data_IF_842796850174
#
_entry.id   IF_842796850174
#
_cell.length_a   1.000
_cell.length_b   1.000
_cell.length_c   1.000
_cell.angle_alpha   90.00
_cell.angle_beta   90.00
_cell.angle_gamma   90.00
#
_symmetry.space_group_name_H-M   'P 1'
#
loop_
_entity.id
_entity.type
_entity.pdbx_description
1 polymer ?
#
# COMPACT_ATOMS: atom_id res chain seq x y z
N UNK A 1 -17.76 12.16 -3.62
CA UNK A 1 -16.18 11.96 -4.49
C UNK A 1 -15.72 13.31 -4.43
N UNK A 2 -14.49 13.26 -3.64
CA UNK A 2 -13.80 14.13 -3.59
C UNK A 2 -13.27 14.39 -5.05
N UNK A 3 -12.90 15.82 -5.12
CA UNK A 3 -12.11 16.70 -6.61
C UNK A 3 -10.79 16.13 -6.86
N UNK A 4 -10.07 15.83 -5.61
CA UNK A 4 -8.96 14.80 -5.98
C UNK A 4 -8.92 13.71 -6.24
N UNK A 5 -9.63 12.75 -6.32
CA UNK A 5 -10.21 11.50 -6.51
C UNK A 5 -10.43 11.44 -8.17
N UNK A 6 -11.66 12.06 -8.14
CA UNK A 6 -12.35 12.51 -9.99
C UNK A 6 -10.99 12.84 -10.66
N UNK A 7 -9.90 13.68 -10.18
CA UNK A 7 -8.58 13.97 -11.25
C UNK A 7 -7.30 13.06 -11.41
N UNK A 8 -7.58 12.24 -10.35
CA UNK A 8 -6.42 10.76 -10.31
C UNK A 8 -7.25 9.82 -10.86
N UNK A 9 -8.45 9.30 -10.91
CA UNK A 9 -9.05 8.56 -11.96
C UNK A 9 -9.51 9.14 -13.33
N UNK A 10 -9.42 10.00 -13.36
CA UNK A 10 -9.88 10.91 -15.36
C UNK A 10 -8.09 10.29 -15.64
N UNK A 11 -7.29 10.92 -14.86
CA UNK A 11 -5.47 10.59 -15.11
C UNK A 11 -5.22 9.39 -15.35
N UNK A 12 -5.83 8.10 -14.21
CA UNK A 12 -5.56 6.72 -14.44
C UNK A 12 -6.37 6.22 -15.75
N UNK A 13 -7.85 6.76 -15.96
CA UNK A 13 -8.11 6.42 -17.27
C UNK A 13 -7.59 6.31 -18.73
N UNK A 14 -6.96 8.24 -18.74
CA UNK A 14 -6.12 8.47 -19.81
C UNK A 14 -5.13 7.99 -20.13
N UNK A 15 -4.01 8.03 -18.77
CA UNK A 15 -2.42 7.63 -18.95
C UNK A 15 -2.26 6.33 -18.70
N UNK A 16 -3.47 5.63 -17.62
CA UNK A 16 -3.37 4.11 -17.58
C UNK A 16 -2.40 3.92 -16.19
N UNK A 17 -1.72 5.33 -15.72
CA UNK A 17 -0.91 4.86 -14.62
C UNK A 17 -0.72 6.57 -13.99
N UNK A 18 -0.56 6.86 -12.67
CA UNK A 18 -0.71 8.40 -12.32
C UNK A 18 0.61 8.12 -11.19
N UNK A 19 2.02 8.60 -11.20
CA UNK A 19 2.84 8.57 -10.27
C UNK A 19 2.33 9.18 -8.95
N UNK A 20 2.96 8.32 -8.34
CA UNK A 20 2.98 9.12 -6.71
C UNK A 20 3.37 10.65 -6.62
N UNK A 21 4.08 11.10 -7.48
CA UNK A 21 4.17 12.58 -7.10
C UNK A 21 2.90 13.43 -7.63
N UNK A 22 2.21 12.58 -8.60
CA UNK A 22 1.18 14.12 -9.37
C UNK A 22 -0.14 13.78 -8.34
N UNK A 23 -0.16 12.56 -7.38
CA UNK A 23 -1.01 11.97 -6.63
C UNK A 23 -0.95 13.12 -5.50
N UNK A 24 0.44 13.48 -5.06
CA UNK A 24 0.91 13.78 -3.75
C UNK A 24 0.49 15.34 -4.15
N UNK A 25 0.71 16.00 -5.64
CA UNK A 25 0.45 16.92 -5.82
C UNK A 25 -1.24 17.49 -6.18
N UNK A 26 -1.79 16.54 -6.27
CA UNK A 26 -3.16 16.61 -6.52
C UNK A 26 -3.71 16.95 -5.06
N UNK A 27 -3.43 15.51 -4.38
CA UNK A 27 -3.62 15.72 -2.66
C UNK A 27 -3.38 16.83 -1.59
N UNK A 28 -2.35 17.63 -2.47
CA UNK A 28 -1.93 19.03 -1.83
C UNK A 28 -2.76 19.57 -2.19
N UNK A 29 -3.03 19.73 -3.49
CA UNK A 29 -3.67 21.00 -4.14
C UNK A 29 -5.36 21.04 -3.88
N UNK A 30 -5.81 20.19 -4.22
CA UNK A 30 -7.21 19.73 -4.24
C UNK A 30 -8.05 18.84 -3.06
N UNK A 31 -7.25 18.48 -2.02
CA UNK A 31 -7.13 18.09 -0.42
C UNK A 31 -6.26 16.56 -0.15
N UNK A 32 -6.93 16.08 0.94
CA UNK A 32 -6.79 14.47 1.51
C UNK A 32 -7.55 13.74 0.46
N UNK A 33 -7.23 12.58 -0.12
CA UNK A 33 -8.31 11.47 -0.21
C UNK A 33 -8.87 11.28 1.08
N UNK A 34 -9.84 10.33 0.93
CA UNK A 34 -10.75 9.40 2.41
C UNK A 34 -10.01 8.45 2.06
N UNK A 35 -9.83 7.38 2.61
CA UNK A 35 -9.36 6.12 3.07
C UNK A 35 -10.61 4.93 1.49
N UNK A 36 -11.62 5.26 1.61
CA UNK A 36 -13.04 4.60 0.59
C UNK A 36 -11.66 4.80 -0.83
N UNK A 37 -11.78 6.16 -1.03
CA UNK A 37 -11.25 6.90 -2.16
C UNK A 37 -9.86 6.36 -2.61
N UNK A 38 -8.70 5.82 -2.26
CA UNK A 38 -7.55 5.94 -1.80
C UNK A 38 -7.23 4.03 -2.51
N UNK A 39 -8.71 3.28 -1.60
CA UNK A 39 -8.93 1.63 -1.92
C UNK A 39 -9.17 2.12 -3.13
N UNK A 40 -10.64 2.96 -3.81
CA UNK A 40 -10.81 2.52 -5.01
C UNK A 40 -9.68 2.98 -6.06
N UNK A 41 -9.11 3.78 -6.02
CA UNK A 41 -7.63 4.17 -6.88
C UNK A 41 -6.68 3.22 -6.79
N UNK A 42 -6.37 2.45 -5.76
CA UNK A 42 -5.50 1.29 -5.74
C UNK A 42 -6.05 -0.01 -6.40
N UNK A 43 -7.09 -0.08 -6.18
CA UNK A 43 -8.34 -0.77 -7.27
C UNK A 43 -8.23 -0.84 -8.69
N UNK A 44 -8.39 0.60 -9.18
CA UNK A 44 -8.56 1.06 -10.42
C UNK A 44 -7.13 0.69 -11.19
N UNK A 45 -6.20 0.92 -9.92
CA UNK A 45 -4.22 0.84 -10.80
C UNK A 45 -4.25 -0.75 -10.67
N UNK A 46 -4.69 -2.06 -9.84
CA UNK A 46 -4.69 -2.79 -9.97
C UNK A 46 -5.02 -3.38 -11.36
N UNK A 47 -6.31 -2.86 -11.41
CA UNK A 47 -7.23 -3.47 -12.54
C UNK A 47 -6.65 -2.70 -13.91
N UNK A 48 -6.56 -1.70 -13.79
CA UNK A 48 -5.88 -0.96 -15.50
C UNK A 48 -4.34 -1.95 -15.25
N UNK A 49 -3.79 -2.24 -14.41
CA UNK A 49 -2.73 -3.02 -14.47
C UNK A 49 -3.00 -4.25 -14.93
N UNK A 50 -3.75 -5.09 -14.45
CA UNK A 50 -4.46 -6.45 -14.96
C UNK A 50 -5.05 -6.12 -16.85
N UNK A 51 -5.50 -5.21 -16.91
CA UNK A 51 -6.34 -5.02 -18.33
C UNK A 51 -5.69 -4.51 -19.79
N UNK A 52 -3.95 -4.17 -18.95
CA UNK A 52 -2.74 -4.16 -19.61
C UNK A 52 -1.83 -5.37 -19.85
N UNK A 53 -2.41 -6.10 -18.44
CA UNK A 53 -1.43 -8.07 -19.17
C UNK A 53 -2.56 -8.79 -19.76
N UNK A 54 -3.89 -8.81 -19.68
CA UNK A 54 -4.44 -10.01 -20.12
C UNK A 54 -4.47 -9.81 -21.99
N UNK A 55 -3.71 -8.52 -22.18
CA UNK A 55 -3.02 -8.89 -23.63
C UNK A 55 -1.42 -9.21 -23.97
N UNK A 56 -1.03 -9.87 -23.00
CA UNK A 56 0.12 -10.67 -22.81
C UNK A 56 -0.06 -11.84 -22.08
N UNK A 57 -0.54 -13.25 -22.00
CA UNK A 57 -0.03 -14.17 -21.84
C UNK A 57 -1.54 -14.14 -20.21
N UNK A 58 -2.41 -15.43 -21.17
CA UNK A 58 -2.82 -16.74 -20.91
C UNK A 58 -2.20 -17.51 -19.60
N UNK A 59 -3.35 -17.99 -18.50
CA UNK A 59 -2.69 -19.02 -17.70
C UNK A 59 -1.79 -18.47 -16.20
N UNK A 60 -2.41 -18.64 -14.95
CA UNK A 60 -3.80 -19.38 -14.14
C UNK A 60 -3.34 -19.00 -12.65
N UNK A 61 -4.30 -19.18 -12.32
CA UNK A 61 -5.66 -19.95 -11.65
C UNK A 61 -6.13 -19.39 -10.24
N UNK A 62 -7.54 -18.75 -10.57
CA UNK A 62 -8.65 -18.67 -9.62
C UNK A 62 -8.46 -19.43 -8.50
N UNK A 63 -9.06 -18.78 -7.67
CA UNK A 63 -10.50 -18.68 -7.12
C UNK A 63 -11.01 -17.50 -6.11
N UNK A 64 -11.65 -16.98 -6.37
CA UNK A 64 -12.95 -16.12 -5.92
C UNK A 64 -13.49 -17.24 -5.19
N UNK A 65 -14.93 -16.93 -4.00
CA UNK A 65 -15.01 -15.69 -3.24
C UNK A 65 -15.89 -16.09 -1.95
N UNK A 66 -16.06 -14.79 -1.05
CA UNK A 66 -17.02 -14.28 -0.06
C UNK A 66 -16.82 -13.29 0.97
N UNK A 67 -17.73 -12.65 0.76
CA UNK A 67 -18.29 -11.13 1.38
C UNK A 67 -18.71 -11.68 2.68
N UNK A 68 -19.34 -11.05 3.83
CA UNK A 68 -18.47 -9.71 4.86
C UNK A 68 -18.87 -10.26 5.93
N UNK A 69 -18.37 -9.14 6.78
CA UNK A 69 -19.18 -9.13 8.20
C UNK A 69 -18.35 -7.27 8.59
N UNK A 70 -19.12 -6.61 8.88
CA UNK A 70 -19.01 -4.98 9.46
C UNK A 70 -19.21 -5.10 11.21
N UNK A 71 -17.89 -4.66 11.66
CA UNK A 71 -17.93 -3.72 13.05
C UNK A 71 -16.54 -2.91 12.90
N UNK A 72 -16.29 -1.86 12.29
CA UNK A 72 -16.95 -0.49 13.14
C UNK A 72 -16.72 -0.65 14.91
N UNK A 73 -15.61 -0.10 15.34
CA UNK A 73 -15.11 0.82 15.23
C UNK A 73 -14.51 1.38 16.31
N UNK A 74 -13.33 2.61 16.03
CA UNK A 74 -12.76 3.41 17.05
C UNK A 74 -11.96 2.70 17.81
N UNK A 75 -10.31 3.58 17.87
CA UNK A 75 -10.16 5.24 17.97
C UNK A 75 -9.10 5.34 18.51
N UNK A 76 -8.17 6.77 17.88
CA UNK A 76 -7.31 7.78 18.50
C UNK A 76 -5.95 7.19 17.40
N UNK A 77 -5.71 8.11 16.32
CA UNK A 77 -5.29 9.33 16.39
C UNK A 77 -3.69 9.82 17.29
N UNK A 78 -2.84 9.71 16.53
CA UNK A 78 -2.08 11.15 16.13
C UNK A 78 -1.50 10.96 15.02
N UNK A 79 -1.50 12.38 14.58
CA UNK A 79 -0.30 13.05 14.01
C UNK A 79 0.88 12.87 15.06
N UNK A 80 1.98 12.58 14.70
CA UNK A 80 3.49 12.96 15.36
C UNK A 80 4.64 12.53 14.74
N UNK A 81 5.57 12.96 13.82
CA UNK A 81 6.99 13.19 13.51
C UNK A 81 7.63 12.73 14.56
N UNK A 82 8.72 11.96 14.82
CA UNK A 82 9.87 10.76 15.13
C UNK A 82 9.81 10.98 16.49
N UNK A 83 10.88 9.73 16.52
CA UNK A 83 11.79 9.71 18.02
C UNK A 83 11.01 8.42 18.51
N UNK A 84 11.09 6.88 18.74
CA UNK A 84 11.99 6.38 19.88
C UNK A 84 11.50 5.13 19.64
N UNK A 85 13.21 4.49 20.03
CA UNK A 85 13.58 2.78 19.73
C UNK A 85 12.62 2.19 20.56
N UNK A 86 12.67 0.53 20.11
CA UNK A 86 13.03 -0.50 20.49
C UNK A 86 11.42 -1.05 21.40
N UNK A 87 10.10 -1.84 20.77
CA UNK A 87 10.66 -3.32 20.52
C UNK A 87 10.09 -3.51 19.49
N UNK A 88 10.72 -4.62 18.74
CA UNK A 88 9.80 -5.66 17.70
C UNK A 88 9.59 -6.33 18.68
N UNK A 89 7.89 -6.67 18.87
CA UNK A 89 7.40 -7.67 19.70
C UNK A 89 7.79 -9.57 19.45
N UNK A 90 7.04 -10.19 19.13
CA UNK A 90 6.84 -11.43 18.49
C UNK A 90 6.99 -11.51 17.36
N UNK A 91 8.46 -11.55 16.59
CA UNK A 91 7.87 -11.44 15.10
C UNK A 91 7.26 -12.82 14.54
N UNK A 92 6.15 -12.43 13.76
CA UNK A 92 5.66 -13.62 12.86
C UNK A 92 5.93 -14.01 11.60
N UNK A 93 5.99 -15.05 10.78
CA UNK A 93 6.38 -15.65 9.99
C UNK A 93 5.94 -14.54 8.61
N UNK A 94 4.93 -14.21 8.84
CA UNK A 94 4.28 -12.76 7.65
C UNK A 94 5.28 -11.70 7.93
N UNK A 95 5.79 -11.14 9.03
CA UNK A 95 6.62 -9.71 9.39
C UNK A 95 7.59 -10.23 8.89
N UNK A 96 8.40 -11.28 8.82
CA UNK A 96 9.48 -11.84 8.41
C UNK A 96 9.47 -11.92 7.09
N UNK A 97 8.45 -12.19 6.31
CA UNK A 97 8.60 -12.16 4.47
C UNK A 97 8.24 -11.22 4.40
N UNK A 98 7.66 -9.85 5.14
CA UNK A 98 7.28 -8.88 4.61
C UNK A 98 8.59 -7.72 4.98
N UNK A 99 9.55 -8.39 5.70
CA UNK A 99 10.62 -7.87 6.18
C UNK A 99 11.44 -7.65 5.23
N UNK A 100 12.21 -9.56 4.37
CA UNK A 100 12.42 -10.13 3.27
C UNK A 100 12.31 -9.01 2.23
N UNK A 101 10.96 -8.85 1.84
CA UNK A 101 10.58 -8.17 0.59
C UNK A 101 10.70 -6.23 0.25
N UNK A 102 11.04 -5.97 1.64
CA UNK A 102 11.45 -4.85 2.21
C UNK A 102 12.82 -4.63 2.31
N UNK A 103 14.00 -5.76 2.25
CA UNK A 103 15.05 -5.90 1.73
C UNK A 103 15.81 -5.43 0.93
N UNK A 104 14.73 -6.22 -0.18
CA UNK A 104 15.52 -6.85 -1.45
C UNK A 104 14.71 -5.34 -2.61
N UNK A 105 13.93 -4.61 -1.57
CA UNK A 105 13.39 -3.45 -2.06
C UNK A 105 14.42 -2.48 -2.83
N UNK A 106 14.58 -1.80 -3.82
CA UNK A 106 15.66 -0.71 -4.32
C UNK A 106 15.27 0.69 -3.45
N UNK A 107 13.51 1.02 -3.46
CA UNK A 107 12.69 1.89 -3.58
C UNK A 107 12.27 2.63 -2.09
N UNK A 108 13.05 1.56 -1.00
CA UNK A 108 12.59 1.55 -0.17
C UNK A 108 13.82 2.57 1.13
N UNK A 109 13.43 3.56 1.62
CA UNK A 109 14.02 4.49 2.50
C UNK A 109 15.07 3.18 3.80
N UNK A 110 16.16 4.00 4.19
CA UNK A 110 16.94 3.02 4.77
C UNK A 110 17.02 2.54 6.21
N UNK A 111 15.76 3.75 6.43
CA UNK A 111 14.94 3.49 7.91
C UNK A 111 13.76 2.00 8.19
N UNK A 112 13.67 2.04 6.96
CA UNK A 112 12.03 0.88 6.62
C UNK A 112 13.27 -0.90 6.69
N UNK A 113 14.24 -0.38 6.11
CA UNK A 113 15.56 -1.36 5.23
C UNK A 113 15.86 -1.59 7.20
N UNK A 114 15.85 -0.95 7.88
CA UNK A 114 16.91 -0.96 9.07
C UNK A 114 15.95 -1.72 10.20
N UNK A 115 14.42 -1.27 9.77
CA UNK A 115 13.35 -2.12 10.99
C UNK A 115 13.41 -3.36 10.12
N UNK A 116 13.20 -3.95 9.12
CA UNK A 116 13.02 -4.81 8.17
C UNK A 116 14.38 -5.75 9.07
N UNK A 117 15.75 -5.74 8.87
CA UNK A 117 16.66 -6.28 9.47
C UNK A 117 16.59 -6.66 10.79
N UNK A 118 15.89 -5.65 11.84
CA UNK A 118 15.34 -6.18 13.16
C UNK A 118 14.90 -7.42 13.02
N UNK A 119 13.42 -6.84 12.30
CA UNK A 119 12.48 -8.05 12.47
C UNK A 119 13.40 -9.53 11.52
N UNK A 120 14.41 -9.72 10.62
CA UNK A 120 14.62 -10.54 9.90
C UNK A 120 15.13 -11.33 11.41
N UNK A 121 16.30 -10.47 12.03
CA UNK A 121 17.23 -10.69 12.54
C UNK A 121 16.56 -11.63 14.39
N UNK A 122 15.18 -10.86 14.46
CA UNK A 122 14.76 -10.88 15.82
C UNK A 122 13.69 -12.91 15.51
N UNK A 123 13.64 -12.78 14.20
CA UNK A 123 12.81 -14.10 14.26
C UNK A 123 13.68 -15.38 14.18
N UNK A 124 14.73 -15.08 12.88
CA UNK A 124 16.28 -16.01 12.90
C UNK A 124 16.97 -16.25 14.32
N UNK A 125 16.28 -15.45 15.62
CA UNK A 125 17.01 -15.93 16.62
C UNK A 125 15.69 -16.34 18.04
N UNK A 126 14.51 -16.70 17.34
CA UNK A 126 13.65 -17.30 18.36
C UNK A 126 14.33 -18.64 17.96
#
# INVERSE_FOLDING_TARGET
>A
MTRTFDELMKRLEEKGKVSDEEAAKLISELGPLTDEEKKKLAQAYKEKAATKKEAGKEGGEKEKPAKPEEKEAAEGGKEKEPEKDDEIGEVTMDEYLQALSTLDSTDVSEEEKAKARKIKEKFESQ
#
